data_IF_282431297403
#
_entry.id   IF_282431297403
#
_cell.length_a   1.000
_cell.length_b   1.000
_cell.length_c   1.000
_cell.angle_alpha   90.00
_cell.angle_beta   90.00
_cell.angle_gamma   90.00
#
_symmetry.space_group_name_H-M   'P 1'
#
loop_
_entity.id
_entity.type
_entity.pdbx_description
1 polymer ?
#
# COMPACT_ATOMS: atom_id res chain seq x y z
N UNK A 1 16.84 23.62 -5.93
CA UNK A 1 15.56 22.41 -5.95
C UNK A 1 16.83 21.12 -7.21
N UNK A 2 17.09 20.19 -6.58
CA UNK A 2 17.90 19.22 -7.01
C UNK A 2 17.19 18.62 -8.12
N UNK A 3 18.68 18.48 -9.14
CA UNK A 3 18.06 18.16 -10.22
C UNK A 3 18.84 16.78 -10.75
N UNK A 4 18.62 15.84 -11.30
CA UNK A 4 18.87 14.49 -11.66
C UNK A 4 19.53 14.83 -12.47
N UNK A 5 21.17 14.34 -12.73
CA UNK A 5 22.48 14.37 -13.32
C UNK A 5 22.03 13.21 -14.46
N UNK A 6 21.91 13.70 -15.92
CA UNK A 6 22.21 12.85 -17.03
C UNK A 6 22.99 13.37 -17.93
N UNK A 7 24.49 13.10 -18.45
CA UNK A 7 24.92 13.70 -19.11
C UNK A 7 25.02 13.39 -20.61
N UNK A 8 24.13 12.47 -20.76
CA UNK A 8 24.23 11.70 -22.39
C UNK A 8 22.80 11.00 -22.30
N UNK A 9 21.79 11.14 -23.39
CA UNK A 9 20.61 10.41 -23.69
C UNK A 9 20.90 9.07 -23.81
N UNK A 10 20.27 7.60 -23.76
CA UNK A 10 20.16 6.31 -24.28
C UNK A 10 21.07 5.07 -23.30
N UNK A 11 21.36 4.52 -23.97
CA UNK A 11 21.93 3.50 -23.18
C UNK A 11 23.47 4.22 -22.52
N UNK A 12 23.84 4.93 -23.00
CA UNK A 12 25.49 5.69 -22.41
C UNK A 12 25.07 6.38 -21.13
N UNK A 13 23.75 7.19 -20.73
CA UNK A 13 23.06 8.39 -19.93
C UNK A 13 22.50 7.36 -19.47
N UNK A 14 21.78 6.02 -19.33
CA UNK A 14 21.46 4.80 -18.73
C UNK A 14 22.58 4.34 -17.93
N UNK A 15 23.61 3.91 -18.06
CA UNK A 15 24.53 3.37 -17.38
C UNK A 15 25.36 4.14 -16.52
N UNK A 16 25.20 5.48 -16.89
CA UNK A 16 25.64 6.69 -15.79
C UNK A 16 24.88 6.64 -14.37
N UNK A 17 23.43 6.69 -14.82
CA UNK A 17 21.80 6.89 -13.93
C UNK A 17 22.23 5.18 -13.20
N UNK A 18 22.26 4.34 -13.80
CA UNK A 18 22.44 3.21 -13.26
C UNK A 18 23.32 2.78 -11.91
N UNK A 19 24.82 3.26 -12.22
CA UNK A 19 26.10 3.51 -11.32
C UNK A 19 25.62 4.83 -10.37
N UNK A 20 25.02 5.92 -10.10
CA UNK A 20 24.73 7.05 -9.44
C UNK A 20 23.32 7.03 -9.03
N UNK A 21 22.54 5.83 -9.05
CA UNK A 21 20.82 6.05 -8.80
C UNK A 21 20.90 5.73 -7.26
N UNK A 22 21.43 5.53 -6.26
CA UNK A 22 21.43 5.11 -4.90
C UNK A 22 21.75 6.84 -4.41
N UNK A 23 22.76 7.07 -5.19
CA UNK A 23 23.27 8.63 -4.67
C UNK A 23 22.78 9.72 -4.69
N UNK A 24 22.23 9.82 -6.21
CA UNK A 24 21.10 10.68 -6.68
C UNK A 24 19.74 10.71 -6.15
N UNK A 25 19.44 9.62 -5.70
CA UNK A 25 17.61 9.44 -4.98
C UNK A 25 18.23 9.80 -3.81
N UNK A 26 19.10 9.37 -2.84
CA UNK A 26 19.33 10.05 -1.40
C UNK A 26 19.57 11.70 -1.26
N UNK A 27 20.29 12.11 -2.32
CA UNK A 27 20.44 13.61 -2.34
C UNK A 27 18.99 14.33 -3.40
N UNK A 28 18.39 13.52 -3.41
CA UNK A 28 16.81 14.47 -3.73
C UNK A 28 16.10 13.57 -2.64
N UNK A 29 16.38 12.92 -1.86
CA UNK A 29 15.18 12.97 -0.52
C UNK A 29 15.51 14.11 0.26
N UNK A 30 17.10 14.38 0.74
CA UNK A 30 17.41 15.49 1.28
C UNK A 30 17.64 17.06 0.62
N UNK A 31 16.78 17.31 -0.48
CA UNK A 31 16.77 18.30 -1.38
C UNK A 31 15.02 18.94 -0.42
N UNK A 32 15.25 20.12 -0.44
CA UNK A 32 14.65 20.77 0.76
C UNK A 32 12.71 20.75 0.17
N UNK A 33 12.39 20.75 -0.90
CA UNK A 33 11.22 20.40 -1.26
C UNK A 33 10.70 18.97 -0.69
N UNK A 34 11.16 18.23 -1.25
CA UNK A 34 11.20 16.27 -0.95
C UNK A 34 11.11 16.10 0.10
N UNK A 35 11.78 16.37 0.68
CA UNK A 35 12.06 16.51 2.69
C UNK A 35 10.94 17.10 3.29
N UNK A 36 10.64 18.09 2.96
CA UNK A 36 9.37 19.19 3.43
C UNK A 36 8.23 18.31 2.92
N UNK A 37 7.72 17.61 1.73
CA UNK A 37 6.83 17.07 1.89
C UNK A 37 6.59 15.58 2.38
N UNK A 38 7.49 15.32 2.62
CA UNK A 38 7.74 13.80 3.35
C UNK A 38 7.63 13.95 5.11
N UNK A 39 8.30 15.19 5.10
CA UNK A 39 7.69 15.67 6.62
C UNK A 39 6.31 15.65 6.93
N UNK A 40 5.82 16.89 6.36
CA UNK A 40 4.70 16.62 6.46
C UNK A 40 3.33 16.04 6.12
N UNK A 41 4.01 14.78 5.27
CA UNK A 41 3.06 13.86 5.25
C UNK A 41 3.01 13.00 6.09
N UNK A 42 4.77 12.84 6.90
CA UNK A 42 4.70 11.92 8.29
C UNK A 42 3.94 12.43 9.53
N UNK A 43 4.07 13.42 9.64
CA UNK A 43 3.28 14.46 10.35
C UNK A 43 1.79 14.35 10.64
N UNK A 44 1.22 14.61 9.02
CA UNK A 44 -0.40 14.41 8.94
C UNK A 44 -1.19 13.68 8.80
N UNK A 45 -0.27 12.46 8.26
CA UNK A 45 -1.32 11.26 8.41
C UNK A 45 -1.52 10.45 9.21
N UNK A 46 -0.87 11.19 10.31
CA UNK A 46 -0.94 10.13 11.23
C UNK A 46 -2.66 10.31 11.83
N UNK A 47 -3.27 11.62 11.82
CA UNK A 47 -4.13 12.13 12.08
C UNK A 47 -5.58 11.95 11.01
N UNK A 48 -5.26 11.34 9.43
CA UNK A 48 -5.64 10.98 8.69
C UNK A 48 -6.29 9.62 9.09
N UNK A 49 -8.08 9.59 9.10
CA UNK A 49 -8.99 8.36 9.38
C UNK A 49 -9.76 7.80 8.33
N UNK A 50 -10.01 8.74 7.13
CA UNK A 50 -11.06 8.56 6.57
C UNK A 50 -10.52 9.19 5.10
N UNK A 51 -11.03 8.44 4.02
CA UNK A 51 -11.01 9.13 2.41
C UNK A 51 -11.44 10.56 2.24
N UNK A 52 -11.81 11.26 2.89
CA UNK A 52 -12.37 12.68 2.65
C UNK A 52 -11.14 13.35 3.07
N UNK A 53 -10.93 13.12 4.26
CA UNK A 53 -9.54 13.55 5.44
C UNK A 53 -8.60 14.01 4.55
N UNK A 54 -8.14 12.64 3.94
CA UNK A 54 -6.68 12.34 2.83
C UNK A 54 -6.59 13.40 1.81
N UNK A 55 -8.36 13.11 1.13
CA UNK A 55 -8.54 14.09 -0.30
C UNK A 55 -8.57 16.20 -0.14
N UNK A 56 -8.91 15.89 1.02
CA UNK A 56 -9.25 17.53 1.45
C UNK A 56 -7.74 17.95 1.63
N UNK A 57 -6.80 17.38 2.12
CA UNK A 57 -5.60 18.15 2.09
C UNK A 57 -4.61 17.84 0.86
N UNK A 58 -4.52 19.32 -0.34
CA UNK A 58 -3.83 18.93 -1.80
C UNK A 58 -2.71 18.24 -1.35
N UNK A 59 -1.76 18.47 -0.01
CA UNK A 59 -0.20 18.23 0.18
C UNK A 59 -0.23 16.67 0.03
N UNK A 60 -1.17 16.38 0.85
CA UNK A 60 -1.35 14.62 1.46
C UNK A 60 -1.55 13.92 0.25
N UNK A 61 -2.87 14.34 -0.55
CA UNK A 61 -2.96 14.17 -1.69
C UNK A 61 -1.90 13.85 -2.85
N UNK A 62 -1.34 14.73 -3.22
CA UNK A 62 -0.17 14.94 -3.69
C UNK A 62 1.24 13.94 -3.99
N UNK A 63 1.47 13.55 -2.46
CA UNK A 63 2.59 12.62 -1.82
C UNK A 63 1.91 11.54 -1.58
N UNK A 64 0.62 10.83 -1.70
CA UNK A 64 0.09 9.90 -1.38
C UNK A 64 -0.11 9.03 -2.95
N UNK A 65 -0.96 10.12 -3.97
CA UNK A 65 -0.88 10.06 -5.40
C UNK A 65 0.90 9.76 -6.18
N UNK A 66 1.65 10.29 -6.03
CA UNK A 66 2.75 10.26 -6.26
C UNK A 66 3.42 9.31 -6.10
N UNK A 67 3.05 8.76 -4.90
CA UNK A 67 4.39 7.56 -4.65
C UNK A 67 3.57 6.46 -4.86
N UNK A 68 2.72 6.20 -5.90
CA UNK A 68 2.00 5.42 -6.67
C UNK A 68 1.88 5.68 -8.72
N UNK A 69 2.63 7.07 -8.66
CA UNK A 69 2.61 6.99 -10.19
C UNK A 69 1.20 7.53 -10.56
N UNK A 70 0.55 8.01 -9.51
CA UNK A 70 -1.06 8.69 -10.00
C UNK A 70 -1.29 9.95 -10.01
N UNK A 71 -0.36 11.22 -10.60
CA UNK A 71 -0.49 12.60 -10.17
C UNK A 71 -1.01 13.18 -11.06
N UNK A 72 -1.51 12.52 -12.25
CA UNK A 72 -2.11 13.08 -13.05
C UNK A 72 -3.45 13.44 -12.32
N UNK A 73 -3.89 12.46 -11.66
CA UNK A 73 -4.85 12.18 -10.81
C UNK A 73 -5.45 13.26 -9.50
N UNK A 74 -4.20 14.11 -9.32
CA UNK A 74 -4.60 15.17 -8.12
C UNK A 74 -5.22 16.31 -8.15
N UNK A 75 -6.15 16.44 -9.15
CA UNK A 75 -7.02 17.80 -9.56
C UNK A 75 -8.72 16.52 -8.79
N UNK A 76 -8.82 15.10 -9.85
CA UNK A 76 -9.72 14.53 -9.55
C UNK A 76 -10.48 14.04 -8.14
N UNK A 77 -10.55 14.78 -7.43
CA UNK A 77 -10.99 14.43 -5.83
C UNK A 77 -11.54 13.90 -5.38
N UNK A 78 -12.87 14.08 -6.38
CA UNK A 78 -14.00 13.02 -6.28
C UNK A 78 -13.88 11.41 -6.34
N UNK A 79 -13.28 11.34 -8.01
CA UNK A 79 -12.70 9.84 -8.42
C UNK A 79 -11.79 9.27 -7.38
N UNK A 80 -10.52 9.74 -6.45
CA UNK A 80 -9.49 9.52 -5.49
C UNK A 80 -10.14 9.30 -4.69
N UNK A 81 -11.58 9.83 -4.34
CA UNK A 81 -12.17 9.63 -2.81
C UNK A 81 -12.97 8.57 -3.55
N UNK A 82 -13.42 8.55 -4.03
CA UNK A 82 -14.19 7.48 -4.58
C UNK A 82 -13.37 6.08 -4.66
N UNK A 83 -12.92 6.20 -5.03
CA UNK A 83 -11.82 4.65 -5.42
C UNK A 83 -11.30 4.10 -3.57
N UNK A 84 -11.10 5.14 -2.07
CA UNK A 84 -10.49 4.63 -1.24
C UNK A 84 -11.98 4.38 -0.68
N UNK A 85 -13.06 4.94 -0.48
CA UNK A 85 -14.43 4.93 0.14
C UNK A 85 -14.78 3.13 -0.17
N UNK A 86 -14.74 2.84 -1.86
CA UNK A 86 -14.84 1.20 -1.91
C UNK A 86 -13.77 0.41 -1.76
N UNK A 87 -12.44 0.75 -1.35
CA UNK A 87 -11.57 0.00 -1.26
C UNK A 87 -11.31 -1.09 -1.67
N UNK A 88 -10.72 -2.45 -1.51
CA UNK A 88 -10.41 -3.67 -2.54
C UNK A 88 -10.88 -4.75 -1.92
N UNK A 89 -11.65 -4.90 -1.28
CA UNK A 89 -12.21 -6.03 -0.17
C UNK A 89 -13.47 -6.55 -1.61
N UNK A 90 -14.24 -5.86 -2.10
CA UNK A 90 -15.15 -6.01 -2.79
C UNK A 90 -14.96 -6.21 -4.49
N UNK A 91 -14.79 -7.57 -4.88
CA UNK A 91 -14.66 -7.45 -6.38
C UNK A 91 -14.95 -6.97 -7.41
N UNK A 92 -16.35 -6.09 -7.17
CA UNK A 92 -16.79 -5.06 -7.94
C UNK A 92 -16.07 -4.12 -7.48
N UNK A 93 -15.55 -3.49 -6.53
CA UNK A 93 -15.21 -1.71 -6.07
C UNK A 93 -14.59 -1.83 -7.46
N UNK A 94 -14.45 -0.08 -7.31
CA UNK A 94 -13.86 0.23 -8.83
C UNK A 94 -11.99 0.02 -8.99
N UNK A 95 -11.52 0.39 -7.56
CA UNK A 95 -10.13 0.26 -7.75
C UNK A 95 -9.72 -1.67 -8.40
N UNK A 96 -10.65 -2.57 -8.51
CA UNK A 96 -10.62 -4.04 -8.65
C UNK A 96 -10.86 -4.38 -10.53
N UNK A 97 -11.89 -3.31 -10.64
CA UNK A 97 -12.41 -3.15 -12.07
C UNK A 97 -11.43 -2.13 -12.94
N UNK A 98 -10.32 -1.27 -12.52
CA UNK A 98 -9.88 -0.36 -13.26
C UNK A 98 -8.38 -1.45 -13.51
N UNK A 99 -8.61 -1.04 -15.22
CA UNK A 99 -7.07 -2.13 -16.12
C UNK A 99 -5.60 -1.59 -15.24
N UNK A 100 -5.52 -0.56 -14.77
CA UNK A 100 -3.92 0.03 -13.97
C UNK A 100 -4.31 -0.71 -12.66
N UNK A 101 -3.68 -1.48 -12.79
CA UNK A 101 -3.18 -2.18 -11.27
C UNK A 101 -2.64 -0.76 -9.91
N UNK A 102 -1.61 0.38 -10.47
CA UNK A 102 -1.62 1.34 -9.66
C UNK A 102 -2.62 1.96 -8.82
N UNK A 103 -4.26 1.90 -9.42
CA UNK A 103 -5.12 2.28 -8.51
C UNK A 103 -5.45 1.26 -7.45
N UNK A 104 -5.34 0.00 -7.53
CA UNK A 104 -5.54 -1.10 -6.83
C UNK A 104 -4.27 -1.15 -5.47
N UNK A 105 -3.51 -0.52 -6.29
CA UNK A 105 -2.07 -0.69 -5.07
C UNK A 105 -1.99 0.35 -4.11
N UNK A 106 -2.70 1.65 -4.53
CA UNK A 106 -3.01 3.31 -3.45
C UNK A 106 -4.19 2.99 -3.19
N UNK A 107 -4.87 2.25 -3.41
CA UNK A 107 -6.32 2.07 -2.39
C UNK A 107 -6.15 0.68 -1.53
N UNK A 108 -5.18 0.13 -1.60
CA UNK A 108 -4.68 -1.31 -0.74
C UNK A 108 -3.69 -0.58 0.20
N UNK A 109 -2.75 0.44 0.28
CA UNK A 109 -1.58 0.53 1.12
C UNK A 109 -2.15 1.41 1.82
N UNK A 110 -3.35 2.42 1.49
CA UNK A 110 -4.08 3.13 2.72
C UNK A 110 -5.18 2.21 3.92
N UNK A 111 -5.40 1.63 2.83
CA UNK A 111 -6.69 0.37 3.52
C UNK A 111 -7.27 1.22 4.34
N UNK A 112 -8.48 2.44 4.11
CA UNK A 112 -9.28 2.62 5.02
C UNK A 112 -10.67 1.72 5.16
N UNK A 113 -10.83 0.72 4.86
CA UNK A 113 -11.98 -0.55 4.99
C UNK A 113 -11.29 -1.32 6.28
N UNK A 114 -9.83 -1.24 6.37
CA UNK A 114 -8.75 -1.47 7.35
C UNK A 114 -8.52 -0.85 8.99
N UNK A 115 -9.50 0.63 8.74
CA UNK A 115 -9.24 1.66 9.64
C UNK A 115 -9.38 0.73 11.24
N UNK A 116 -8.36 1.06 12.32
CA UNK A 116 -9.13 0.38 13.58
C UNK A 116 -9.39 0.77 14.65
N UNK A 117 -10.46 0.90 15.44
CA UNK A 117 -10.80 2.03 15.97
C UNK A 117 -11.27 1.21 17.04
N UNK A 118 -11.07 -0.28 17.62
CA UNK A 118 -10.64 -1.05 18.72
C UNK A 118 -9.66 -1.45 18.58
N UNK A 119 -9.11 -2.75 19.94
CA UNK A 119 -8.65 -3.64 20.05
C UNK A 119 -8.87 -4.74 19.38
N UNK A 120 -10.42 -4.81 19.49
CA UNK A 120 -11.21 -6.13 19.15
C UNK A 120 -10.78 -6.28 17.53
N UNK A 121 -10.63 -5.60 16.89
CA UNK A 121 -10.35 -5.61 15.23
C UNK A 121 -8.68 -6.42 15.10
N UNK A 122 -7.69 -6.05 15.67
CA UNK A 122 -6.21 -6.85 15.97
C UNK A 122 -6.19 -7.99 15.97
N UNK A 123 -5.15 -8.25 14.86
CA UNK A 123 -5.27 -9.83 14.72
C UNK A 123 -4.90 -10.44 16.06
N UNK A 124 -5.08 -11.39 16.43
CA UNK A 124 -4.76 -11.89 17.76
C UNK A 124 -5.35 -11.41 18.54
N UNK A 125 -6.36 -10.93 18.37
CA UNK A 125 -7.17 -10.58 20.00
C UNK A 125 -8.27 -11.43 20.56
N UNK A 126 -9.03 -11.73 19.85
CA UNK A 126 -9.88 -13.14 19.81
C UNK A 126 -9.10 -14.17 21.12
N UNK A 127 -8.05 -14.25 20.42
CA UNK A 127 -7.18 -15.83 20.89
C UNK A 127 -6.34 -15.50 22.19
N UNK A 128 -6.06 -13.68 22.38
CA UNK A 128 -5.26 -13.32 23.26
C UNK A 128 -6.94 -13.65 24.44
N UNK A 129 -7.59 -13.50 24.23
CA UNK A 129 -9.07 -13.31 25.21
C UNK A 129 -9.30 -14.56 25.72
N UNK A 130 -9.36 -15.54 24.76
CA UNK A 130 -9.62 -17.05 24.63
C UNK A 130 -8.72 -17.29 25.62
N UNK A 131 -7.44 -17.05 25.78
CA UNK A 131 -6.26 -18.03 26.32
C UNK A 131 -6.36 -17.20 27.71
N UNK A 132 -7.14 -16.48 27.83
CA UNK A 132 -7.14 -15.79 29.64
C UNK A 132 -8.61 -16.06 30.19
N UNK A 133 -9.41 -16.47 29.25
CA UNK A 133 -11.01 -17.18 29.74
C UNK A 133 -10.66 -18.55 30.08
N UNK A 134 -9.77 -19.14 29.20
CA UNK A 134 -8.62 -20.73 29.64
C UNK A 134 -8.49 -20.72 31.22
N UNK A 135 -7.83 -20.30 31.04
CA UNK A 135 -6.87 -19.94 32.48
C UNK A 135 -7.67 -19.79 33.61
N UNK A 136 -8.61 -18.54 33.78
CA UNK A 136 -9.45 -18.65 34.37
C UNK A 136 -10.71 -19.27 34.76
N UNK A 137 -10.98 -20.40 34.05
CA UNK A 137 -11.91 -21.73 33.94
C UNK A 137 -11.07 -22.42 34.78
N UNK A 138 -10.08 -23.01 34.59
CA UNK A 138 -9.48 -23.76 35.28
C UNK A 138 -7.89 -23.93 36.27
N UNK A 139 -7.84 -22.33 36.53
CA UNK A 139 -7.87 -22.23 38.17
C UNK A 139 -7.80 -22.83 38.87
N UNK A 140 -9.43 -23.33 38.86
CA UNK A 140 -9.81 -24.15 39.88
C UNK A 140 -9.60 -25.85 40.09
N UNK A 141 -8.55 -26.35 39.42
CA UNK A 141 -8.16 -27.75 39.26
C UNK A 141 -6.54 -27.95 39.24
N UNK A 142 -5.69 -27.09 39.09
CA UNK A 142 -4.52 -27.25 38.62
C UNK A 142 -4.09 -28.21 37.79
N UNK A 143 -4.89 -28.15 36.99
CA UNK A 143 -4.55 -28.74 35.42
C UNK A 143 -4.11 -27.94 34.18
N UNK A 144 -3.10 -28.52 33.03
CA UNK A 144 -2.89 -27.44 32.20
C UNK A 144 -4.28 -27.04 31.59
N UNK A 145 -4.03 -25.25 31.45
CA UNK A 145 -4.94 -25.26 30.54
C UNK A 145 -4.86 -25.21 29.02
N UNK A 146 -6.17 -25.60 28.42
CA UNK A 146 -6.12 -26.22 27.15
C UNK A 146 -7.74 -25.72 26.87
N UNK A 147 -7.89 -25.91 25.54
CA UNK A 147 -9.22 -25.56 24.59
C UNK A 147 -9.88 -26.60 24.87
N UNK A 148 -8.90 -27.83 24.46
CA UNK A 148 -9.83 -29.14 24.59
C UNK A 148 -9.88 -30.04 25.98
N UNK A 149 -9.37 -28.90 27.16
CA UNK A 149 -9.97 -29.55 28.72
C UNK A 149 -10.91 -28.76 29.09
N UNK A 150 -11.36 -27.82 28.19
CA UNK A 150 -12.90 -27.51 28.46
C UNK A 150 -14.18 -27.79 28.59
N UNK A 151 -15.27 -27.92 29.02
CA UNK A 151 -16.33 -28.34 28.91
C UNK A 151 -17.30 -27.99 27.61
N UNK A 152 -17.65 -29.36 26.58
CA UNK A 152 -18.11 -29.05 25.24
C UNK A 152 -18.98 -27.30 25.68
N UNK A 153 -19.86 -27.20 26.05
CA UNK A 153 -20.64 -26.13 26.48
C UNK A 153 -19.58 -24.60 26.36
N UNK A 154 -18.41 -24.39 27.00
CA UNK A 154 -17.44 -23.63 27.38
C UNK A 154 -16.57 -22.98 25.81
N UNK A 155 -16.76 -24.43 25.25
CA UNK A 155 -15.84 -24.57 24.21
C UNK A 155 -16.56 -24.08 22.79
N UNK A 156 -18.14 -24.13 22.53
CA UNK A 156 -19.27 -23.56 22.08
C UNK A 156 -18.73 -21.65 22.26
N UNK A 157 -19.41 -21.75 23.39
CA UNK A 157 -18.94 -20.53 24.18
C UNK A 157 -18.19 -19.20 23.55
N UNK A 158 -16.55 -19.94 23.29
CA UNK A 158 -15.65 -19.38 22.85
C UNK A 158 -14.93 -19.21 21.32
N UNK A 159 -15.57 -20.51 20.64
CA UNK A 159 -16.17 -20.37 19.11
C UNK A 159 -16.59 -19.32 18.92
N UNK A 160 -17.93 -19.26 19.42
CA UNK A 160 -18.92 -17.81 19.27
C UNK A 160 -18.43 -16.78 19.57
N UNK A 161 -17.37 -16.54 20.59
CA UNK A 161 -16.99 -15.06 20.80
C UNK A 161 -15.65 -15.09 19.50
N UNK A 162 -14.74 -16.07 19.37
CA UNK A 162 -14.20 -15.61 18.98
C UNK A 162 -14.65 -15.35 16.61
N UNK A 163 -15.70 -15.56 16.61
CA UNK A 163 -16.32 -15.29 15.12
C UNK A 163 -16.88 -14.48 15.18
N UNK A 164 -17.43 -13.59 16.79
CA UNK A 164 -18.00 -12.27 16.47
C UNK A 164 -17.36 -11.12 17.21
N UNK A 165 -16.19 -11.13 18.06
CA UNK A 165 -15.68 -9.99 18.39
C UNK A 165 -15.23 -9.66 18.02
N UNK A 166 -14.73 -10.03 16.74
CA UNK A 166 -14.14 -8.49 15.70
C UNK A 166 -15.42 -7.32 15.32
N UNK A 167 -15.99 -7.92 15.37
CA UNK A 167 -17.48 -6.53 14.81
C UNK A 167 -17.97 -5.74 16.49
N UNK A 168 -17.41 -6.12 17.20
CA UNK A 168 -17.87 -5.63 18.32
C UNK A 168 -16.22 -4.01 18.39
N UNK A 169 -16.99 -2.80 18.09
CA UNK A 169 -16.63 -1.57 17.69
C UNK A 169 -16.92 -0.20 19.32
N UNK A 170 -17.64 -0.82 19.63
CA UNK A 170 -18.32 0.05 20.74
C UNK A 170 -18.19 -0.64 21.55
N UNK A 171 -18.26 -0.28 23.48
CA UNK A 171 -18.45 -0.54 24.78
C UNK A 171 -19.89 -1.15 24.48
N UNK A 172 -20.93 -0.30 23.66
CA UNK A 172 -22.69 -0.44 23.72
C UNK A 172 -22.16 -1.94 22.89
N UNK A 173 -21.87 -2.28 22.01
CA UNK A 173 -21.92 -3.20 21.19
C UNK A 173 -21.69 -4.74 21.98
N UNK A 174 -20.39 -4.37 23.36
CA UNK A 174 -20.22 -5.33 23.68
C UNK A 174 -20.87 -5.65 24.93
N UNK A 175 -21.34 -4.43 25.53
CA UNK A 175 -22.21 -4.98 26.65
C UNK A 175 -23.97 -5.52 25.97
N UNK A 176 -24.64 -4.95 24.71
CA UNK A 176 -25.65 -5.54 23.76
C UNK A 176 -26.04 -7.08 24.01
N UNK A 177 -24.33 -7.62 23.53
CA UNK A 177 -24.21 -8.93 23.77
C UNK A 177 -23.79 -9.71 25.04
N UNK A 178 -25.12 -10.75 25.55
CA UNK A 178 -24.38 -11.08 26.98
C UNK A 178 -23.73 -12.07 26.79
N UNK A 179 -23.44 -12.63 25.69
CA UNK A 179 -22.31 -13.89 25.81
C UNK A 179 -21.02 -13.76 25.45
N UNK A 180 -21.17 -12.46 24.29
CA UNK A 180 -19.42 -11.44 24.54
C UNK A 180 -18.74 -10.50 25.81
N UNK A 181 -20.39 -10.49 26.23
CA UNK A 181 -19.65 -9.90 27.70
C UNK A 181 -19.66 -10.36 28.73
N UNK A 182 -20.25 -11.77 29.17
CA UNK A 182 -19.93 -12.63 30.01
C UNK A 182 -19.01 -13.71 30.14
N UNK A 183 -18.30 -13.48 28.54
CA UNK A 183 -16.71 -14.23 27.98
C UNK A 183 -15.74 -13.36 28.30
N UNK A 184 -15.70 -11.82 28.15
CA UNK A 184 -15.47 -10.74 28.67
C UNK A 184 -15.23 -10.93 29.96
N UNK A 185 -16.01 -10.72 30.70
CA UNK A 185 -15.86 -10.64 32.44
C UNK A 185 -15.35 -11.69 32.69
N UNK A 186 -15.20 -13.00 32.64
CA UNK A 186 -14.65 -14.26 33.15
C UNK A 186 -13.56 -14.17 32.56
N UNK A 187 -12.94 -13.64 31.52
CA UNK A 187 -11.35 -13.44 31.06
C UNK A 187 -10.65 -12.97 31.67
N UNK A 188 -11.07 -11.66 32.54
CA UNK A 188 -10.66 -10.48 33.42
C UNK A 188 -10.65 -10.85 34.68
N UNK A 189 -11.69 -12.01 35.02
CA UNK A 189 -11.98 -12.24 36.67
C UNK A 189 -13.00 -10.86 37.02
N UNK A 190 -13.95 -10.73 35.89
CA UNK A 190 -14.88 -9.52 37.03
C UNK A 190 -16.27 -9.77 36.45
N UNK A 191 -16.58 -11.21 37.53
CA UNK A 191 -18.08 -11.79 37.46
C UNK A 191 -19.03 -11.34 37.98
N UNK A 192 -18.24 -10.87 39.27
CA UNK A 192 -19.12 -9.60 40.35
C UNK A 192 -19.29 -8.33 40.03
N UNK A 193 -18.71 -8.19 38.58
CA UNK A 193 -19.49 -6.93 37.66
C UNK A 193 -20.71 -7.55 36.60
N UNK A 194 -21.10 -8.84 36.42
CA UNK A 194 -21.72 -9.24 35.52
C UNK A 194 -23.31 -8.39 35.66
N UNK A 195 -23.70 -8.16 37.08
CA UNK A 195 -24.59 -6.91 37.35
C UNK A 195 -24.87 -5.67 37.39
N UNK A 196 -23.27 -5.47 36.86
CA UNK A 196 -23.02 -4.06 36.15
C UNK A 196 -22.66 -3.48 35.72
N UNK A 197 -23.96 -3.79 34.20
CA UNK A 197 -23.19 -3.78 32.72
C UNK A 197 -22.96 -1.80 32.30
N UNK A 198 -23.50 -0.90 32.82
CA UNK A 198 -22.94 0.17 32.98
C UNK A 198 -22.01 0.68 33.32
N UNK A 199 -21.63 0.44 34.44
CA UNK A 199 -20.15 0.47 34.94
C UNK A 199 -19.11 0.32 33.90
N UNK A 200 -19.24 -1.04 33.38
CA UNK A 200 -18.39 -1.88 32.59
C UNK A 200 -18.08 -1.06 31.13
N UNK A 201 -19.60 -0.65 31.14
CA UNK A 201 -19.62 0.33 29.62
C UNK A 201 -19.18 1.51 29.58
N UNK A 202 -18.89 2.09 30.94
CA UNK A 202 -18.14 3.61 31.03
C UNK A 202 -16.92 3.55 31.31
N UNK A 203 -16.11 2.08 32.23
CA UNK A 203 -15.38 2.13 32.07
C UNK A 203 -15.09 1.53 31.08
N UNK A 204 -15.03 0.75 29.81
CA UNK A 204 -14.32 0.33 28.31
C UNK A 204 -14.60 2.22 27.79
N UNK A 205 -15.68 3.13 27.64
CA UNK A 205 -15.67 4.12 27.39
C UNK A 205 -14.78 5.20 27.24
N UNK A 206 -14.28 5.36 28.62
CA UNK A 206 -13.23 6.22 29.07
C UNK A 206 -12.20 5.68 28.79
N UNK A 207 -11.87 4.26 28.77
CA UNK A 207 -10.33 3.91 28.64
C UNK A 207 -9.52 4.22 29.97
N UNK A 208 -8.28 3.88 30.05
CA UNK A 208 -7.70 3.72 31.38
C UNK A 208 -6.32 4.90 30.78
N UNK A 209 -6.09 5.53 29.56
CA UNK A 209 -5.30 6.31 29.54
C UNK A 209 -5.29 7.82 30.04
N UNK A 210 -6.53 8.24 30.40
CA UNK A 210 -6.70 8.96 31.70
C UNK A 210 -6.21 8.50 32.75
N UNK A 211 -5.24 9.93 33.35
CA UNK A 211 -5.48 9.19 35.16
C UNK A 211 -6.81 9.35 35.81
N UNK A 212 -7.36 10.35 35.75
CA UNK A 212 -8.69 10.59 35.84
C UNK A 212 -9.71 9.56 35.27
N UNK A 213 -9.60 8.62 34.55
CA UNK A 213 -10.78 7.77 34.31
C UNK A 213 -11.10 6.85 34.99
N UNK A 214 -12.15 6.58 35.02
CA UNK A 214 -13.60 4.87 35.84
C UNK A 214 -12.59 4.42 36.49
N UNK A 215 -11.68 3.69 35.29
CA UNK A 215 -11.24 2.34 35.88
C UNK A 215 -10.29 2.99 36.83
N UNK A 216 -9.75 3.72 36.86
CA UNK A 216 -8.35 3.88 38.00
C UNK A 216 -9.04 4.48 38.92
N UNK A 217 -9.91 5.21 38.86
CA UNK A 217 -10.78 5.83 40.10
C UNK A 217 -11.71 4.95 40.93
N UNK A 218 -12.13 3.77 40.16
CA UNK A 218 -12.18 2.65 40.70
C UNK A 218 -11.20 1.87 42.38
N UNK A 219 -10.33 1.92 41.10
CA UNK A 219 -9.09 1.07 42.13
C UNK A 219 -8.75 0.05 41.73
N UNK A 220 -9.53 -0.93 40.94
CA UNK A 220 -9.43 -2.09 40.66
C UNK A 220 -8.43 -2.36 39.42
N UNK A 221 -7.79 -2.94 39.59
CA UNK A 221 -6.49 -3.49 38.70
C UNK A 221 -7.10 -3.91 37.77
N UNK A 222 -8.37 -4.90 38.05
CA UNK A 222 -9.32 -5.86 36.80
C UNK A 222 -9.85 -4.60 35.77
N UNK A 223 -10.37 -3.67 36.12
CA UNK A 223 -10.97 -2.83 35.08
C UNK A 223 -9.41 -1.93 34.50
N UNK A 224 -8.52 -1.80 34.97
CA UNK A 224 -7.58 -1.13 34.44
C UNK A 224 -7.41 -2.28 33.08
N UNK A 225 -7.26 -3.15 33.23
CA UNK A 225 -6.56 -4.04 32.47
C UNK A 225 -7.60 -4.39 31.32
N UNK A 226 -8.63 -4.80 31.68
CA UNK A 226 -9.91 -4.80 30.64
C UNK A 226 -10.09 -3.75 29.55
N UNK A 227 -9.91 -2.34 30.32
CA UNK A 227 -10.08 -1.35 29.11
C UNK A 227 -8.93 -0.84 28.48
N UNK A 228 -7.76 -1.00 28.98
CA UNK A 228 -6.69 -1.12 27.94
C UNK A 228 -6.69 -2.34 27.11
N UNK A 229 -6.82 -3.52 27.36
CA UNK A 229 -7.12 -4.92 26.53
C UNK A 229 -8.08 -4.85 25.47
N UNK A 230 -9.42 -3.72 25.33
CA UNK A 230 -10.07 -3.51 24.31
C UNK A 230 -9.59 -1.90 23.79
N UNK A 231 -9.20 -0.97 24.21
CA UNK A 231 -8.89 0.12 23.81
C UNK A 231 -9.75 1.02 23.15
N UNK A 232 -10.81 1.33 23.67
CA UNK A 232 -12.23 1.76 22.73
C UNK A 232 -12.13 3.17 23.13
N UNK A 233 -11.73 3.64 23.70
CA UNK A 233 -10.59 5.04 24.13
C UNK A 233 -9.51 5.38 22.96
N UNK A 234 -9.07 4.87 22.18
CA UNK A 234 -8.28 4.30 21.13
C UNK A 234 -8.87 5.71 19.88
N UNK A 235 -7.98 6.42 19.45
CA UNK A 235 -8.40 7.42 18.27
C UNK A 235 -8.46 6.38 17.27
N UNK A 236 -9.34 6.21 16.05
CA UNK A 236 -8.90 5.69 15.26
C UNK A 236 -7.74 6.09 14.17
N UNK A 237 -6.85 4.66 13.64
CA UNK A 237 -6.05 5.18 13.14
C UNK A 237 -5.77 4.49 11.80
N UNK A 238 -4.91 4.78 10.63
CA UNK A 238 -4.51 3.81 9.95
C UNK A 238 -3.47 2.42 10.23
N UNK A 239 -3.70 1.75 9.62
CA UNK A 239 -2.82 0.16 9.84
C UNK A 239 -1.65 1.03 9.96
N UNK A 240 -0.82 0.35 10.71
CA UNK A 240 0.67 0.45 11.31
C UNK A 240 1.28 0.40 10.12
N UNK A 241 2.42 1.30 9.82
CA UNK A 241 3.35 0.93 8.58
C UNK A 241 2.90 2.02 7.74
N UNK A 242 1.93 2.38 7.69
CA UNK A 242 1.12 3.05 6.08
C UNK A 242 1.83 4.44 5.61
N UNK A 243 2.25 4.95 6.54
CA UNK A 243 3.02 6.26 6.38
C UNK A 243 4.59 6.08 5.86
N UNK A 244 4.76 4.95 6.52
CA UNK A 244 6.65 4.53 5.87
C UNK A 244 6.71 3.68 4.32
N UNK A 245 5.35 3.30 4.11
CA UNK A 245 4.92 2.30 3.17
C UNK A 245 4.82 3.08 2.24
N UNK A 246 4.40 4.56 2.19
CA UNK A 246 3.88 5.46 1.06
C UNK A 246 4.89 6.48 0.80
N UNK A 247 5.73 6.91 2.07
CA UNK A 247 6.84 7.97 1.83
C UNK A 247 8.26 6.62 0.89
N UNK A 248 8.50 5.53 1.71
CA UNK A 248 8.95 4.91 0.84
C UNK A 248 9.01 4.91 -0.94
N UNK A 249 7.54 4.40 -1.62
CA UNK A 249 7.34 4.26 -2.20
C UNK A 249 7.27 6.09 -2.88
N UNK A 250 7.13 6.80 -2.40
CA UNK A 250 6.90 8.26 -3.03
C UNK A 250 8.60 8.69 -3.50
N UNK A 251 9.31 8.30 -2.39
CA UNK A 251 10.62 8.86 -2.38
C UNK A 251 11.55 8.44 -4.14
N UNK A 252 10.81 6.63 -4.06
CA UNK A 252 11.35 6.13 -5.00
C UNK A 252 10.59 6.82 -6.59
N UNK A 253 9.25 7.42 -6.59
CA UNK A 253 8.72 7.70 -7.79
C UNK A 253 9.23 9.08 -8.17
N UNK A 254 8.81 9.86 -6.44
CA UNK A 254 9.86 11.13 -7.00
C UNK A 254 10.71 11.58 -7.81
N UNK A 255 11.96 10.60 -7.35
CA UNK A 255 12.99 10.87 -7.76
C UNK A 255 12.65 10.42 -9.46
N UNK A 256 12.09 9.31 -9.95
CA UNK A 256 12.07 9.17 -11.07
C UNK A 256 10.87 10.07 -12.09
N UNK A 257 9.93 10.49 -11.86
CA UNK A 257 9.21 11.74 -12.14
C UNK A 257 10.90 12.87 -11.86
N UNK A 258 11.14 12.89 -11.36
CA UNK A 258 12.25 13.95 -11.39
C UNK A 258 13.28 13.93 -12.31
N UNK A 259 14.03 12.78 -13.14
CA UNK A 259 14.64 11.92 -14.00
C UNK A 259 13.48 12.73 -15.25
N UNK A 260 12.11 11.83 -14.86
CA UNK A 260 11.28 12.25 -16.18
C UNK A 260 11.33 13.56 -16.89
N UNK A 261 11.60 14.88 -16.02
CA UNK A 261 11.83 15.91 -16.32
C UNK A 261 13.06 16.48 -16.74
N UNK A 262 14.18 15.63 -16.69
CA UNK A 262 15.28 15.44 -18.16
C UNK A 262 15.21 14.87 -19.08
N UNK A 263 14.49 13.45 -18.63
CA UNK A 263 14.92 12.95 -19.95
C UNK A 263 13.76 11.86 -19.57
N UNK A 264 12.36 11.42 -20.41
CA UNK A 264 11.37 10.79 -20.28
C UNK A 264 11.73 9.13 -20.43
N UNK A 265 12.60 8.91 -21.02
CA UNK A 265 12.89 7.63 -21.73
C UNK A 265 13.96 6.90 -20.75
N UNK A 266 13.97 8.07 -20.17
CA UNK A 266 15.24 7.53 -18.69
C UNK A 266 13.92 7.28 -17.84
N UNK A 267 13.21 7.96 -17.31
CA UNK A 267 12.09 7.52 -16.24
C UNK A 267 11.52 6.42 -16.58
N UNK A 268 10.78 6.09 -18.04
CA UNK A 268 10.49 4.85 -18.75
C UNK A 268 11.04 3.54 -17.80
N UNK A 269 12.34 3.90 -18.00
CA UNK A 269 13.39 2.60 -18.47
C UNK A 269 13.54 2.33 -16.45
N UNK A 270 13.64 2.97 -15.98
CA UNK A 270 13.38 3.22 -14.04
C UNK A 270 11.91 2.37 -13.80
N UNK A 271 11.16 3.36 -14.09
CA UNK A 271 10.05 2.33 -13.85
C UNK A 271 9.71 1.07 -14.55
N UNK A 272 10.06 0.76 -15.31
CA UNK A 272 10.21 -0.58 -15.91
C UNK A 272 11.03 -1.36 -15.12
N UNK A 273 12.17 -1.12 -15.18
CA UNK A 273 13.11 -2.10 -14.35
C UNK A 273 12.53 -2.60 -12.54
N UNK A 274 11.42 -1.43 -12.38
CA UNK A 274 11.12 -2.05 -10.45
C UNK A 274 10.00 -2.79 -11.23
N UNK A 275 9.23 -2.20 -12.04
CA UNK A 275 7.59 -2.73 -11.80
C UNK A 275 7.39 -4.21 -12.51
N UNK A 276 8.71 -4.18 -13.69
CA UNK A 276 9.04 -5.59 -14.29
C UNK A 276 9.14 -6.59 -13.01
N UNK A 277 10.28 -6.11 -12.35
CA UNK A 277 10.76 -6.84 -11.17
C UNK A 277 9.89 -7.76 -10.29
N UNK A 278 9.14 -6.57 -9.94
CA UNK A 278 8.02 -7.06 -8.88
C UNK A 278 6.72 -7.68 -9.27
N UNK A 279 6.66 -7.16 -10.83
CA UNK A 279 5.38 -8.13 -11.66
C UNK A 279 6.25 -9.65 -11.88
N UNK A 280 7.30 -9.85 -12.16
CA UNK A 280 7.76 -11.05 -12.30
C UNK A 280 7.73 -12.38 -11.19
N UNK A 281 7.68 -11.55 -9.81
CA UNK A 281 7.85 -12.40 -8.75
C UNK A 281 6.09 -12.78 -8.23
N UNK A 282 5.24 -12.19 -8.76
CA UNK A 282 4.08 -11.77 -8.60
C UNK A 282 3.36 -13.41 -8.92
N UNK A 283 2.68 -14.17 -8.37
CA UNK A 283 2.52 -15.42 -7.96
C UNK A 283 1.19 -15.39 -9.46
N UNK A 284 0.41 -14.80 -10.01
CA UNK A 284 -0.36 -14.61 -11.15
C UNK A 284 0.09 -15.41 -12.47
N UNK A 285 -1.35 -15.70 -13.25
CA UNK A 285 -0.70 -16.78 -14.53
C UNK A 285 0.01 -15.64 -15.67
N UNK A 286 1.04 -16.36 -16.35
CA UNK A 286 1.56 -15.54 -17.42
C UNK A 286 0.95 -14.39 -18.11
N UNK A 287 -0.34 -14.78 -18.66
CA UNK A 287 -1.30 -14.03 -19.61
C UNK A 287 -1.84 -12.74 -18.76
N UNK A 288 -2.13 -13.01 -16.79
CA UNK A 288 -2.77 -11.60 -15.89
C UNK A 288 -1.47 -10.87 -16.06
N UNK A 289 -0.22 -11.55 -16.04
CA UNK A 289 1.05 -10.44 -15.83
C UNK A 289 1.12 -10.02 -17.11
N UNK A 290 0.86 -10.69 -18.57
CA UNK A 290 0.86 -9.72 -19.46
C UNK A 290 -0.41 -8.88 -19.74
N UNK A 291 -1.28 -8.59 -19.22
CA UNK A 291 -2.88 -7.83 -18.81
C UNK A 291 -1.82 -7.02 -17.84
N UNK A 292 -1.21 -7.36 -17.17
CA UNK A 292 -1.00 -5.70 -16.28
C UNK A 292 0.28 -4.90 -16.99
N UNK A 293 1.08 -5.70 -17.91
CA UNK A 293 2.06 -5.06 -18.72
C UNK A 293 1.03 -4.10 -19.52
N UNK A 294 0.10 -4.47 -20.31
CA UNK A 294 -0.71 -3.34 -20.96
C UNK A 294 -1.75 -2.69 -20.50
N UNK A 295 -2.31 -3.07 -19.48
CA UNK A 295 -3.31 -2.09 -18.43
C UNK A 295 -2.11 -1.24 -17.48
N UNK A 296 -0.56 -0.99 -18.07
CA UNK A 296 -0.10 -0.05 -17.05
C UNK A 296 0.79 0.62 -17.88
N UNK A 297 0.48 1.98 -18.30
CA UNK A 297 0.61 2.99 -19.23
C UNK A 297 2.77 2.86 -19.35
N UNK A 298 3.08 2.72 -17.79
CA UNK A 298 5.10 2.78 -18.08
C UNK A 298 5.32 1.45 -18.82
N UNK A 299 4.52 0.40 -18.39
CA UNK A 299 5.12 -0.95 -18.67
C UNK A 299 4.70 -1.19 -19.91
N UNK A 300 3.62 -0.79 -20.31
CA UNK A 300 3.14 -0.92 -22.22
C UNK A 300 4.45 -0.20 -22.88
N UNK A 301 4.30 1.08 -22.65
CA UNK A 301 5.63 1.83 -22.90
C UNK A 301 6.97 1.51 -23.34
N UNK A 302 7.20 1.19 -22.56
CA UNK A 302 8.45 -0.10 -22.30
C UNK A 302 8.55 -0.92 -23.04
N UNK A 303 7.55 -2.16 -23.27
CA UNK A 303 7.72 -3.00 -24.16
C UNK A 303 7.28 -3.01 -25.04
N UNK A 304 6.00 -2.01 -25.80
CA UNK A 304 6.27 -1.54 -27.33
C UNK A 304 7.32 -1.14 -27.64
N UNK A 305 8.16 -0.10 -26.98
CA UNK A 305 9.29 0.39 -27.74
C UNK A 305 10.36 -0.78 -27.73
N UNK A 306 10.44 -1.36 -26.80
CA UNK A 306 11.64 -2.81 -26.42
C UNK A 306 11.39 -3.68 -27.64
N UNK A 307 10.09 -3.85 -28.07
CA UNK A 307 9.68 -5.16 -29.24
C UNK A 307 9.54 -4.15 -30.16
N UNK A 308 9.61 -3.00 -30.50
CA UNK A 308 9.55 -2.25 -31.90
C UNK A 308 8.15 -2.16 -32.64
N UNK A 309 6.85 -2.06 -31.98
CA UNK A 309 5.79 -2.15 -32.05
C UNK A 309 4.98 -0.58 -32.44
N UNK A 310 4.15 -0.57 -33.61
CA UNK A 310 3.92 0.81 -33.99
C UNK A 310 2.44 1.35 -33.07
N UNK A 311 2.59 2.80 -33.14
CA UNK A 311 1.73 3.27 -32.29
C UNK A 311 0.31 2.94 -32.79
N UNK A 312 0.06 2.26 -33.60
CA UNK A 312 -0.99 1.68 -33.89
C UNK A 312 -1.49 0.72 -33.19
N UNK A 313 -0.81 0.07 -32.73
CA UNK A 313 -0.88 -1.07 -32.15
C UNK A 313 -2.13 -1.50 -30.75
N UNK A 314 -2.04 -0.28 -30.47
CA UNK A 314 -3.12 0.11 -29.11
C UNK A 314 -4.50 -0.30 -29.75
N UNK A 315 -5.06 -0.23 -31.08
CA UNK A 315 -6.05 -0.14 -31.56
C UNK A 315 -6.80 -1.42 -31.59
N UNK A 316 -5.63 -2.59 -32.29
CA UNK A 316 -6.31 -3.35 -32.43
C UNK A 316 -7.10 -4.45 -30.54
N UNK A 317 -8.24 -5.36 -31.19
CA UNK A 317 -8.32 -6.06 -29.73
C UNK A 317 -7.34 -6.62 -29.12
N UNK A 318 -7.57 -6.90 -27.84
CA UNK A 318 -6.92 -6.78 -26.81
C UNK A 318 -6.22 -8.31 -26.85
N UNK A 319 -6.95 -9.50 -26.89
CA UNK A 319 -6.79 -11.01 -27.64
C UNK A 319 -5.19 -10.71 -28.51
N UNK A 320 -5.79 -9.96 -29.44
CA UNK A 320 -4.64 -9.98 -30.63
C UNK A 320 -3.25 -9.42 -30.11
N UNK A 321 -3.28 -8.25 -28.97
CA UNK A 321 -2.56 -7.58 -28.34
C UNK A 321 -1.60 -8.62 -27.77
N UNK A 322 -2.22 -9.24 -26.99
CA UNK A 322 -1.90 -10.38 -25.97
C UNK A 322 -0.85 -11.21 -26.81
N UNK A 323 -1.46 -11.84 -27.79
CA UNK A 323 -0.91 -12.76 -28.84
C UNK A 323 -0.05 -12.31 -29.65
N UNK A 324 0.02 -10.96 -30.02
CA UNK A 324 1.57 -10.09 -30.81
C UNK A 324 2.39 -10.08 -29.63
N UNK A 325 2.13 -8.82 -28.35
CA UNK A 325 3.15 -9.37 -27.96
C UNK A 325 3.96 -10.11 -27.17
N UNK A 326 3.34 -11.53 -26.93
CA UNK A 326 4.02 -13.03 -26.84
C UNK A 326 5.16 -13.29 -27.58
N UNK A 327 3.95 -13.53 -29.04
CA UNK A 327 5.47 -13.49 -30.09
C UNK A 327 5.91 -12.90 -30.31
N UNK A 328 6.40 -11.69 -30.08
CA UNK A 328 7.09 -10.23 -30.20
C UNK A 328 8.24 -10.70 -29.61
N UNK A 329 7.99 -11.16 -27.71
CA UNK A 329 8.71 -11.17 -26.47
C UNK A 329 9.44 -12.97 -27.11
N UNK A 330 9.04 -13.77 -27.34
CA UNK A 330 9.56 -15.38 -28.03
C UNK A 330 10.68 -14.91 -28.93
N UNK A 331 10.21 -13.97 -29.97
CA UNK A 331 10.99 -13.75 -31.37
C UNK A 331 12.19 -12.99 -30.69
N UNK A 332 12.16 -12.11 -30.14
CA UNK A 332 13.20 -10.81 -29.39
C UNK A 332 14.39 -11.56 -28.38
N UNK A 333 13.62 -12.27 -27.87
CA UNK A 333 14.56 -12.90 -25.72
C UNK A 333 14.30 -14.04 -26.03
N UNK A 334 13.61 -14.84 -26.75
CA UNK A 334 13.70 -16.42 -26.45
C UNK A 334 13.12 -16.82 -25.53
N UNK A 335 11.66 -15.60 -24.67
CA UNK A 335 10.67 -16.13 -24.00
C UNK A 335 9.47 -15.59 -23.82
N UNK A 336 8.24 -15.85 -23.96
CA UNK A 336 7.39 -14.67 -23.44
C UNK A 336 6.65 -15.07 -22.38
N UNK A 337 7.25 -15.86 -21.47
CA UNK A 337 7.20 -15.70 -19.68
C UNK A 337 7.66 -14.76 -19.36
N UNK A 338 6.54 -13.66 -18.74
CA UNK A 338 6.85 -12.77 -17.98
C UNK A 338 8.01 -12.62 -16.55
N UNK A 339 7.99 -14.14 -15.78
CA UNK A 339 8.84 -13.85 -14.94
C UNK A 339 10.52 -14.25 -15.39
N UNK A 340 10.36 -14.81 -16.71
CA UNK A 340 12.28 -14.82 -17.15
C UNK A 340 12.24 -13.23 -17.75
N UNK A 341 11.48 -12.37 -18.80
CA UNK A 341 11.75 -11.53 -19.15
C UNK A 341 12.06 -10.78 -17.98
N UNK A 342 11.22 -10.44 -16.81
CA UNK A 342 11.87 -9.82 -15.33
C UNK A 342 12.92 -9.64 -14.87
N UNK A 343 14.29 -11.24 -14.98
CA UNK A 343 15.08 -11.71 -14.51
C UNK A 343 16.18 -10.70 -15.29
N UNK A 344 17.27 -10.12 -14.93
CA UNK A 344 18.45 -10.39 -15.76
C UNK A 344 18.88 -11.51 -16.07
N UNK A 345 19.54 -11.60 -17.48
CA UNK A 345 20.09 -10.32 -17.82
C UNK A 345 19.12 -9.93 -19.04
N UNK A 346 17.90 -10.62 -18.89
CA UNK A 346 17.07 -10.30 -19.71
C UNK A 346 16.47 -8.69 -19.73
N UNK A 347 16.16 -8.67 -18.90
CA UNK A 347 15.10 -7.37 -18.39
C UNK A 347 16.31 -5.92 -19.12
N UNK A 348 17.63 -6.80 -18.80
CA UNK A 348 18.63 -4.96 -18.79
C UNK A 348 18.56 -5.04 -20.69
N UNK A 349 18.35 -6.34 -21.29
CA UNK A 349 18.46 -5.99 -22.41
C UNK A 349 16.94 -5.28 -22.67
N UNK A 350 15.55 -5.87 -22.49
CA UNK A 350 14.34 -5.24 -22.64
C UNK A 350 14.85 -3.60 -22.58
N UNK A 351 15.41 -3.18 -21.68
CA UNK A 351 15.78 -1.60 -21.65
C UNK A 351 16.51 -0.80 -22.82
N UNK A 352 17.78 -1.57 -22.39
CA UNK A 352 18.73 -1.29 -23.75
C UNK A 352 17.88 -1.31 -25.29
N UNK A 353 17.18 -1.92 -25.65
CA UNK A 353 16.37 -2.24 -26.69
C UNK A 353 15.37 -0.57 -26.56
N UNK A 354 14.57 -0.87 -25.80
CA UNK A 354 13.45 0.18 -25.75
C UNK A 354 14.48 1.76 -26.01
N UNK A 355 15.71 1.92 -24.82
CA UNK A 355 16.54 3.24 -25.25
C UNK A 355 17.35 3.71 -26.18
N UNK A 356 17.54 2.07 -27.26
CA UNK A 356 18.00 1.91 -29.16
C UNK A 356 17.31 3.02 -29.32
N UNK A 357 15.78 2.32 -29.19
CA UNK A 357 14.83 2.24 -30.29
C UNK A 357 13.94 3.85 -29.67
N UNK A 358 14.37 4.29 -28.72
CA UNK A 358 13.62 5.00 -28.06
C UNK A 358 14.47 6.65 -28.52
N UNK A 359 15.31 6.48 -28.89
CA UNK A 359 16.44 7.35 -29.07
C UNK A 359 16.13 8.05 -30.66
N UNK A 360 15.83 9.64 -30.62
CA UNK A 360 16.13 10.32 -32.01
C UNK A 360 16.53 9.81 -33.22
N UNK A 361 15.71 9.29 -34.42
CA UNK A 361 16.93 9.52 -35.41
C UNK A 361 18.06 10.09 -35.77
N UNK A 362 19.11 9.74 -35.74
CA UNK A 362 20.46 10.69 -36.01
C UNK A 362 19.94 11.85 -37.81
N UNK A 363 19.23 13.32 -37.38
CA UNK A 363 19.11 13.56 -38.21
C UNK A 363 17.38 14.41 -38.33
N UNK A 364 16.81 13.98 -37.59
CA UNK A 364 15.15 14.86 -36.99
C UNK A 364 15.35 15.69 -35.82
N UNK A 365 16.99 16.29 -35.22
CA UNK A 365 16.61 16.82 -34.56
C UNK A 365 17.23 18.06 -35.11
N UNK A 366 16.76 19.50 -35.57
CA UNK A 366 17.35 20.40 -35.68
C UNK A 366 18.21 21.27 -34.62
N UNK A 367 18.97 20.57 -34.06
CA UNK A 367 20.18 21.47 -33.46
C UNK A 367 21.23 21.65 -34.33
N UNK A 368 21.41 22.46 -34.68
CA UNK A 368 22.30 23.32 -35.26
C UNK A 368 23.47 22.93 -34.54
N UNK A 369 24.49 22.12 -34.64
CA UNK A 369 25.83 22.21 -34.02
C UNK A 369 26.11 23.43 -33.75
N UNK A 370 26.58 23.84 -32.51
CA UNK A 370 27.28 25.35 -32.31
C UNK A 370 28.51 25.63 -33.29
N UNK A 371 29.05 24.34 -34.01
CA UNK A 371 30.07 24.72 -34.94
C UNK A 371 29.65 24.83 -36.13
N UNK A 372 27.97 24.66 -36.30
CA UNK A 372 27.48 25.04 -37.92
C UNK A 372 27.11 26.45 -37.76
N UNK A 373 26.78 27.03 -36.13
CA UNK A 373 26.61 28.20 -35.90
C UNK A 373 28.00 29.37 -36.38
N UNK A 374 28.89 29.07 -35.89
CA UNK A 374 30.04 29.37 -36.41
C UNK A 374 30.16 29.77 -37.71
N UNK A 375 30.25 28.69 -38.41
CA UNK A 375 30.55 28.62 -39.67
C UNK A 375 29.82 29.51 -40.95
N UNK A 376 28.43 30.03 -39.90
CA UNK A 376 27.40 31.18 -40.73
C UNK A 376 27.36 32.18 -40.92
N UNK A 377 27.79 32.69 -39.42
CA UNK A 377 28.65 33.82 -39.44
C UNK A 377 29.91 34.55 -40.05
N UNK A 378 30.11 33.83 -40.95
CA UNK A 378 31.37 35.10 -42.04
C UNK A 378 30.96 35.06 -43.23
#
# INVERSE_FOLDING_TARGET
MYQPVIPAGGVAGWRYLERTLDAQRDAYAEAGPSRRAMDYFREKIATVTTPEALVADRRLREVALAAFGLEADVDSVFFVRKLLEEGTRDPGALANRLSDARYRDFVAAFAFDDVVVANTQVPGFADRIAERFIAAKLDVRGEPATAETLPEGARGTLDAFRSRIASITTPEDLVADAQLFAVTLQAFDLNDHLSKPNTIRQVLAEGARDPDALARRIGDPRLVRLAEAFGFDREPSLPEGTAETVLASYEVRAFEAAVGGVDDTMRVALNGRRAMAALGEGAQSNDAKWFTIMGTPPLRKLMEGALGLPQSFGAMDIDRQLTEFERRAEATFGTADVGALAADPTLSRIIDLYLVRSAPAPGAGGATSPALQILRGF
#
